data_IF_708698878405
#
_entry.id   IF_708698878405
#
_cell.length_a   1.000
_cell.length_b   1.000
_cell.length_c   1.000
_cell.angle_alpha   90.00
_cell.angle_beta   90.00
_cell.angle_gamma   90.00
#
_symmetry.space_group_name_H-M   'P 1'
#
loop_
_entity.id
_entity.type
_entity.pdbx_description
1 polymer ?
#
# COMPACT_ATOMS: atom_id res chain seq x y z
N UNK A 1 17.06 -32.52 -14.77
CA UNK A 1 17.90 -31.20 -14.97
C UNK A 1 17.30 -30.44 -13.72
N UNK A 2 18.21 -30.00 -12.77
CA UNK A 2 17.46 -29.08 -11.45
C UNK A 2 16.85 -27.96 -11.53
N UNK A 3 15.24 -27.25 -11.47
CA UNK A 3 15.09 -26.19 -11.75
C UNK A 3 16.15 -24.66 -11.23
N UNK A 4 17.36 -24.89 -10.54
CA UNK A 4 18.26 -24.16 -10.18
C UNK A 4 19.37 -23.98 -11.24
N UNK A 5 19.33 -24.85 -11.96
CA UNK A 5 20.48 -25.26 -13.25
C UNK A 5 19.88 -24.18 -14.56
N UNK A 6 18.33 -24.08 -14.92
CA UNK A 6 17.59 -23.06 -15.71
C UNK A 6 17.67 -22.01 -15.56
N UNK A 7 17.82 -21.44 -14.03
CA UNK A 7 17.78 -20.20 -13.94
C UNK A 7 19.58 -19.46 -14.06
N UNK A 8 20.23 -20.30 -13.70
CA UNK A 8 21.93 -20.07 -13.78
C UNK A 8 22.32 -19.96 -15.26
N UNK A 9 21.83 -21.20 -16.25
CA UNK A 9 22.34 -20.89 -17.55
C UNK A 9 22.08 -19.66 -18.82
N UNK A 10 20.54 -19.36 -18.12
CA UNK A 10 19.47 -18.06 -18.79
C UNK A 10 20.20 -16.75 -18.01
N UNK A 11 21.35 -16.64 -17.27
CA UNK A 11 21.60 -15.49 -17.19
C UNK A 11 23.06 -15.48 -17.35
N UNK A 12 23.41 -16.66 -18.59
CA UNK A 12 24.85 -16.17 -19.44
C UNK A 12 24.86 -16.24 -20.11
N UNK A 13 23.76 -15.82 -21.05
CA UNK A 13 23.87 -15.65 -22.75
C UNK A 13 23.30 -14.49 -23.15
N UNK A 14 23.38 -12.95 -22.32
CA UNK A 14 22.71 -11.69 -22.53
C UNK A 14 24.24 -10.87 -22.48
N UNK A 15 25.18 -10.89 -22.57
CA UNK A 15 26.22 -10.36 -22.70
C UNK A 15 26.63 -10.47 -23.91
N UNK A 16 26.35 -9.61 -25.00
CA UNK A 16 26.41 -8.87 -25.77
C UNK A 16 25.86 -8.78 -27.31
N UNK A 17 24.54 -8.15 -27.32
CA UNK A 17 23.68 -7.31 -28.13
C UNK A 17 23.68 -5.83 -28.18
N UNK A 18 24.04 -4.89 -29.04
CA UNK A 18 24.12 -3.87 -28.78
C UNK A 18 22.52 -3.61 -28.87
N UNK A 19 21.71 -2.93 -27.83
CA UNK A 19 20.29 -2.79 -27.81
C UNK A 19 20.43 -1.21 -28.49
N UNK A 20 20.04 -0.88 -29.96
CA UNK A 20 19.91 0.29 -30.50
C UNK A 20 18.90 1.72 -29.12
N UNK A 21 19.63 2.97 -29.31
CA UNK A 21 18.48 3.63 -28.04
C UNK A 21 17.10 3.43 -28.49
N UNK A 22 16.31 2.39 -28.21
CA UNK A 22 15.17 2.50 -27.68
C UNK A 22 14.99 4.15 -26.86
N UNK A 23 14.29 5.12 -27.76
CA UNK A 23 13.71 6.45 -27.13
C UNK A 23 12.49 5.98 -26.55
N UNK A 24 12.40 5.75 -25.30
CA UNK A 24 10.62 5.98 -24.37
C UNK A 24 10.29 7.02 -24.99
N UNK A 25 8.99 6.92 -25.51
CA UNK A 25 8.64 8.45 -25.69
C UNK A 25 8.28 9.04 -24.19
N UNK A 26 8.90 10.33 -23.78
CA UNK A 26 8.47 10.66 -22.69
C UNK A 26 6.89 11.32 -22.37
N UNK A 27 6.06 10.40 -21.73
CA UNK A 27 4.73 10.65 -21.36
C UNK A 27 4.73 11.25 -19.79
N UNK A 28 4.83 12.74 -20.28
CA UNK A 28 4.87 13.88 -18.91
C UNK A 28 4.91 15.12 -19.51
N UNK A 29 3.63 15.52 -19.63
CA UNK A 29 3.36 16.71 -19.57
C UNK A 29 1.72 16.64 -19.61
N UNK A 30 1.15 17.40 -18.49
CA UNK A 30 -0.57 17.20 -18.60
C UNK A 30 -1.15 18.26 -19.43
N UNK A 31 -1.68 17.62 -20.11
CA UNK A 31 -2.18 18.07 -21.14
C UNK A 31 -3.39 17.32 -21.83
N UNK A 32 -5.29 17.64 -21.81
CA UNK A 32 -6.17 16.75 -22.06
C UNK A 32 -5.45 16.71 -23.27
N UNK A 33 -5.03 14.96 -23.46
CA UNK A 33 -4.60 14.43 -25.03
C UNK A 33 -5.25 13.40 -25.31
N UNK A 34 -6.35 13.64 -26.07
CA UNK A 34 -7.23 12.84 -26.96
C UNK A 34 -6.83 11.44 -26.64
N UNK A 35 -7.91 10.66 -26.38
CA UNK A 35 -8.47 9.30 -25.83
C UNK A 35 -6.90 8.33 -25.95
N UNK A 36 -6.32 8.67 -24.19
CA UNK A 36 -5.05 7.96 -24.09
C UNK A 36 -5.45 5.98 -24.56
N UNK A 37 -5.15 5.10 -25.43
CA UNK A 37 -4.74 3.40 -25.41
C UNK A 37 -4.08 3.53 -24.12
N UNK A 38 -4.12 2.40 -23.78
CA UNK A 38 -3.12 1.84 -22.77
C UNK A 38 -2.65 1.13 -22.89
N UNK A 39 -1.40 0.31 -22.65
CA UNK A 39 -0.60 -0.45 -23.51
C UNK A 39 -0.96 -1.90 -23.41
N UNK A 40 -1.93 -2.29 -23.06
CA UNK A 40 -3.26 -3.59 -23.63
C UNK A 40 -4.62 -3.15 -24.63
N UNK A 41 -4.37 -1.75 -25.13
CA UNK A 41 -5.21 -1.77 -26.32
C UNK A 41 -6.37 -1.06 -26.08
N UNK A 42 -6.31 -1.40 -24.65
CA UNK A 42 -8.13 -0.74 -24.02
C UNK A 42 -7.99 0.95 -24.05
N UNK A 43 -8.93 1.75 -24.47
CA UNK A 43 -9.18 3.18 -24.87
C UNK A 43 -9.66 3.57 -23.76
N UNK A 44 -8.86 4.78 -22.75
CA UNK A 44 -9.59 5.24 -21.85
C UNK A 44 -11.01 6.40 -22.58
N UNK A 45 -11.67 7.03 -21.69
CA UNK A 45 -12.70 7.94 -21.82
C UNK A 45 -11.42 9.53 -21.83
N UNK A 46 -11.61 10.38 -22.46
CA UNK A 46 -11.11 11.63 -22.13
C UNK A 46 -10.62 12.34 -20.93
N UNK A 47 -11.86 12.10 -20.39
CA UNK A 47 -11.54 12.21 -18.92
C UNK A 47 -11.82 11.11 -17.66
N UNK A 48 -10.77 10.89 -17.88
CA UNK A 48 -10.40 9.46 -16.66
C UNK A 48 -9.35 9.92 -15.19
N UNK A 49 -9.66 9.32 -14.20
CA UNK A 49 -10.75 9.12 -13.70
C UNK A 49 -12.17 10.19 -13.62
N UNK A 50 -13.45 9.84 -13.93
CA UNK A 50 -14.30 10.65 -14.15
C UNK A 50 -14.53 11.29 -12.95
N UNK A 51 -14.84 13.05 -12.83
CA UNK A 51 -14.80 13.34 -12.05
C UNK A 51 -15.83 14.24 -11.11
N UNK A 52 -17.19 14.10 -11.81
CA UNK A 52 -18.23 14.32 -11.29
C UNK A 52 -18.80 13.26 -11.39
N UNK A 53 -18.78 12.17 -10.68
CA UNK A 53 -19.54 10.60 -10.66
C UNK A 53 -20.87 10.73 -9.25
N UNK A 54 -22.44 11.20 -9.72
CA UNK A 54 -23.40 10.96 -8.71
C UNK A 54 -22.71 9.61 -7.32
N UNK A 55 -22.85 9.97 -6.40
CA UNK A 55 -22.42 9.24 -5.43
C UNK A 55 -23.84 8.53 -4.85
N UNK A 56 -23.95 7.40 -5.58
CA UNK A 56 -25.07 6.26 -5.67
C UNK A 56 -24.67 4.99 -5.37
N UNK A 57 -25.24 3.89 -5.54
CA UNK A 57 -24.42 2.40 -5.23
C UNK A 57 -24.34 2.05 -6.21
N UNK A 58 -25.13 2.58 -7.69
CA UNK A 58 -24.40 1.75 -8.98
C UNK A 58 -23.08 1.03 -8.71
N UNK A 59 -22.52 0.28 -9.66
CA UNK A 59 -21.27 0.33 -10.10
C UNK A 59 -20.72 1.53 -10.82
N UNK A 60 -19.50 1.85 -10.57
CA UNK A 60 -18.85 2.80 -11.37
C UNK A 60 -18.57 2.18 -13.23
N UNK A 61 -18.71 2.68 -13.99
CA UNK A 61 -18.50 2.10 -14.96
C UNK A 61 -17.38 2.04 -15.62
N UNK A 62 -16.87 0.72 -15.84
CA UNK A 62 -15.28 0.81 -16.54
C UNK A 62 -15.65 0.44 -17.78
N UNK A 63 -14.77 1.64 -18.39
CA UNK A 63 -14.35 1.40 -20.36
C UNK A 63 -13.87 0.56 -20.76
N UNK A 64 -12.77 -0.22 -19.85
CA UNK A 64 -11.62 -1.33 -20.17
C UNK A 64 -12.91 -2.78 -20.80
N UNK A 65 -14.19 -2.91 -20.26
CA UNK A 65 -15.24 -3.63 -20.47
C UNK A 65 -16.21 -3.58 -21.68
N UNK A 66 -16.13 -2.27 -22.10
CA UNK A 66 -16.79 -1.93 -22.84
C UNK A 66 -16.25 -1.41 -24.29
N UNK A 67 -15.11 -1.09 -23.76
CA UNK A 67 -14.25 -0.16 -24.88
C UNK A 67 -13.09 -1.02 -25.10
N UNK A 68 -13.26 -2.43 -25.21
CA UNK A 68 -11.62 -3.12 -25.07
C UNK A 68 -11.70 -4.07 -26.63
N UNK A 69 -10.24 -3.73 -27.68
CA UNK A 69 -9.76 -4.55 -28.65
C UNK A 69 -10.43 -5.99 -28.57
N UNK A 70 -10.45 -6.25 -29.71
CA UNK A 70 -10.98 -7.66 -30.33
C UNK A 70 -10.04 -8.81 -29.47
N UNK A 71 -8.56 -8.39 -29.32
CA UNK A 71 -7.33 -8.88 -29.09
C UNK A 71 -6.87 -8.39 -27.71
N UNK A 72 -6.94 -8.33 -27.02
CA UNK A 72 -6.02 -7.42 -25.81
C UNK A 72 -4.86 -8.61 -25.27
N UNK A 73 -3.74 -7.36 -25.56
CA UNK A 73 -2.30 -7.76 -25.78
C UNK A 73 -2.01 -8.02 -24.25
N UNK A 74 -1.28 -9.02 -23.57
CA UNK A 74 -1.58 -9.35 -22.50
C UNK A 74 0.35 -9.18 -22.41
N UNK A 75 1.11 -9.11 -23.41
CA UNK A 75 2.84 -9.48 -23.70
C UNK A 75 3.56 -8.44 -22.31
N UNK A 76 3.07 -7.11 -22.14
CA UNK A 76 3.17 -6.36 -21.43
C UNK A 76 2.79 -6.13 -19.96
N UNK A 77 3.52 -5.85 -19.25
CA UNK A 77 2.72 -5.74 -17.44
C UNK A 77 2.09 -7.30 -16.92
N UNK A 78 1.81 -7.03 -15.59
CA UNK A 78 1.57 -8.00 -14.73
C UNK A 78 0.05 -8.22 -15.25
N UNK A 79 -0.51 -9.68 -15.53
CA UNK A 79 -2.20 -9.84 -15.91
C UNK A 79 -2.65 -10.95 -14.60
N UNK A 80 -3.75 -10.62 -13.74
CA UNK A 80 -4.31 -11.36 -12.90
C UNK A 80 -5.52 -12.42 -13.67
N UNK A 81 -5.94 -13.60 -13.70
CA UNK A 81 -6.75 -14.27 -13.65
C UNK A 81 -8.15 -14.25 -12.65
N UNK A 82 -8.35 -13.08 -12.02
CA UNK A 82 -9.24 -13.04 -10.90
C UNK A 82 -10.78 -14.03 -11.48
N UNK A 83 -10.55 -13.34 -12.99
CA UNK A 83 -12.30 -14.05 -13.44
C UNK A 83 -12.01 -14.35 -14.56
N UNK A 84 -13.27 -14.69 -15.84
CA UNK A 84 -12.64 -15.23 -17.20
C UNK A 84 -12.29 -14.07 -17.99
N UNK A 85 -12.34 -12.81 -18.19
CA UNK A 85 -12.28 -12.22 -18.98
C UNK A 85 -11.25 -11.96 -19.84
N UNK A 86 -9.98 -12.49 -19.55
CA UNK A 86 -8.63 -12.67 -20.74
C UNK A 86 -8.69 -14.09 -21.15
N UNK A 87 -9.84 -14.75 -20.73
CA UNK A 87 -9.37 -16.24 -21.30
C UNK A 87 -10.90 -16.79 -22.27
N UNK A 88 -10.05 -16.69 -23.20
CA UNK A 88 -11.06 -17.40 -24.34
C UNK A 88 -12.00 -18.75 -24.07
N UNK A 89 -10.40 -19.53 -24.24
CA UNK A 89 -11.03 -20.82 -24.36
C UNK A 89 -9.54 -21.50 -23.21
N UNK A 90 -9.99 -22.83 -22.16
CA UNK A 90 -9.58 -23.74 -21.48
C UNK A 90 -9.79 -24.54 -21.10
N UNK A 91 -8.63 -25.60 -21.20
CA UNK A 91 -8.49 -27.13 -20.54
C UNK A 91 -8.19 -27.19 -18.96
N UNK A 92 -8.10 -25.93 -18.81
CA UNK A 92 -7.35 -26.11 -17.21
C UNK A 92 -8.62 -26.00 -16.19
N UNK A 93 -8.49 -26.48 -15.28
CA UNK A 93 -9.23 -26.10 -14.37
C UNK A 93 -8.66 -25.63 -13.36
N UNK A 94 -9.77 -24.30 -12.35
CA UNK A 94 -9.21 -23.72 -11.89
C UNK A 94 -10.06 -24.06 -10.00
N UNK A 95 -8.42 -24.06 -9.28
CA UNK A 95 -8.62 -24.64 -8.11
C UNK A 95 -8.27 -23.23 -7.16
N UNK A 96 -8.87 -23.24 -5.92
CA UNK A 96 -9.32 -22.42 -5.56
C UNK A 96 -8.89 -22.89 -3.12
N UNK A 97 -8.04 -22.11 -2.95
CA UNK A 97 -6.89 -22.93 -2.16
C UNK A 97 -7.57 -21.88 -0.75
N UNK A 98 -7.64 -22.55 0.15
CA UNK A 98 -8.57 -21.91 1.39
C UNK A 98 -7.04 -21.92 2.21
N UNK A 99 -6.83 -20.99 2.80
CA UNK A 99 -5.38 -20.71 3.78
C UNK A 99 -6.01 -21.33 5.19
N UNK A 100 -5.25 -21.77 5.81
CA UNK A 100 -5.20 -22.21 7.24
C UNK A 100 -4.60 -21.10 8.14
N UNK A 101 -5.82 -20.78 9.04
CA UNK A 101 -5.12 -19.80 10.04
C UNK A 101 -3.84 -20.44 10.73
N UNK A 102 -2.44 -20.03 11.47
CA UNK A 102 -1.76 -21.01 12.30
C UNK A 102 -2.40 -21.23 13.66
N UNK A 103 -1.63 -21.80 13.93
CA UNK A 103 -2.57 -22.21 15.33
C UNK A 103 -1.59 -21.27 16.74
N UNK A 104 -0.65 -20.67 16.35
CA UNK A 104 -0.33 -19.31 17.48
C UNK A 104 -0.97 -17.92 16.97
N UNK A 105 -2.01 -17.82 16.03
CA UNK A 105 -2.59 -17.06 15.60
C UNK A 105 -4.13 -16.00 16.85
N UNK A 106 -3.80 -15.41 17.46
CA UNK A 106 -3.25 -13.96 16.52
C UNK A 106 -1.70 -13.39 17.00
N UNK A 107 -0.90 -13.68 15.95
CA UNK A 107 0.33 -13.43 16.56
C UNK A 107 0.72 -12.47 17.14
N UNK A 108 0.16 -10.99 17.56
CA UNK A 108 -0.16 -9.88 18.30
C UNK A 108 -1.22 -9.59 18.88
N UNK A 109 -1.38 -9.45 20.28
CA UNK A 109 -2.40 -9.71 20.99
C UNK A 109 -2.40 -7.96 21.59
N UNK A 110 -4.05 -7.04 22.09
CA UNK A 110 -3.55 -6.41 22.94
C UNK A 110 -2.94 -6.53 24.30
N UNK A 111 -1.95 -6.52 25.08
CA UNK A 111 -1.39 -6.52 26.17
C UNK A 111 -1.02 -5.46 27.12
N UNK A 112 -1.07 -4.14 26.27
CA UNK A 112 -0.47 -3.27 27.55
C UNK A 112 -1.44 -2.20 27.58
N UNK A 113 -1.23 -1.19 28.53
CA UNK A 113 -2.36 -0.15 28.54
C UNK A 113 -2.60 0.48 27.52
N UNK A 114 -1.85 0.95 26.83
CA UNK A 114 -2.31 1.60 25.62
C UNK A 114 -3.08 0.63 24.45
N UNK A 115 -2.77 -0.40 24.83
CA UNK A 115 -3.95 -1.34 23.46
C UNK A 115 -5.57 -2.05 23.99
N UNK A 116 -5.15 -1.08 25.46
CA UNK A 116 -6.68 -1.33 26.18
C UNK A 116 -7.82 -0.45 25.50
N UNK A 117 -7.51 1.03 24.86
CA UNK A 117 -7.79 2.15 23.90
C UNK A 117 -8.38 3.12 25.00
N UNK A 118 -8.65 4.25 24.83
CA UNK A 118 -9.72 5.14 25.34
C UNK A 118 -11.27 4.87 25.66
N UNK A 119 -11.77 4.08 24.90
CA UNK A 119 -13.33 3.02 24.93
C UNK A 119 -13.47 2.11 25.59
N UNK A 120 -12.63 1.71 26.02
CA UNK A 120 -12.13 -0.02 26.73
C UNK A 120 -12.78 -1.43 25.33
N UNK A 121 -12.19 -0.62 24.35
CA UNK A 121 -12.21 -1.65 23.00
C UNK A 121 -10.52 -1.93 22.96
N UNK A 122 -9.95 -3.13 23.41
CA UNK A 122 -8.84 -3.11 23.10
C UNK A 122 -8.35 -3.59 22.02
N UNK A 123 -7.14 -3.60 21.38
CA UNK A 123 -6.88 -3.51 20.22
C UNK A 123 -5.45 -3.90 19.52
N UNK A 124 -5.16 -4.56 19.27
CA UNK A 124 -3.66 -4.02 18.47
C UNK A 124 -3.57 -4.71 17.47
N UNK A 125 -4.17 -3.75 16.27
CA UNK A 125 -4.08 -4.25 14.81
C UNK A 125 -3.52 -3.41 13.57
N UNK A 126 -2.65 -3.77 12.73
CA UNK A 126 -1.51 -3.65 11.80
C UNK A 126 -2.61 -2.72 10.55
N UNK A 127 -3.77 -3.12 10.71
CA UNK A 127 -4.91 -2.08 9.93
C UNK A 127 -4.86 -2.26 8.06
N UNK A 128 -4.53 -1.15 7.69
CA UNK A 128 -4.29 -0.90 5.98
C UNK A 128 -2.63 -0.77 5.69
N UNK A 129 -1.82 -1.59 6.19
CA UNK A 129 -0.48 -2.29 5.77
C UNK A 129 0.45 -1.37 6.51
N UNK A 130 0.71 -2.36 7.36
CA UNK A 130 1.56 -1.75 8.64
C UNK A 130 3.01 -2.43 8.82
N UNK A 131 3.34 -3.53 7.66
CA UNK A 131 4.08 -4.35 8.64
C UNK A 131 5.17 -4.85 7.39
N UNK A 132 6.59 -4.31 7.26
CA UNK A 132 7.22 -4.48 6.45
C UNK A 132 9.28 -4.82 7.34
N UNK A 133 9.46 -5.92 5.90
CA UNK A 133 10.93 -6.13 6.51
C UNK A 133 12.06 -5.59 6.15
N UNK A 134 12.76 -4.57 7.04
CA UNK A 134 13.53 -4.23 6.82
C UNK A 134 14.90 -4.55 7.01
N UNK A 135 15.35 -4.80 5.57
CA UNK A 135 16.92 -5.08 5.00
C UNK A 135 18.27 -4.20 5.84
N UNK A 136 17.85 -2.90 6.28
CA UNK A 136 19.06 -2.20 6.44
C UNK A 136 19.22 -2.80 7.93
N UNK A 137 18.04 -3.45 8.68
CA UNK A 137 18.13 -3.39 10.06
C UNK A 137 17.80 -4.77 10.71
N UNK A 138 17.45 -5.72 9.39
CA UNK A 138 17.33 -7.22 9.30
C UNK A 138 16.34 -7.48 10.27
N UNK A 139 15.31 -6.97 9.99
CA UNK A 139 14.01 -6.60 11.33
C UNK A 139 13.07 -6.27 10.55
N UNK A 140 11.65 -7.27 11.28
CA UNK A 140 10.55 -6.72 10.65
C UNK A 140 9.82 -5.50 11.72
N UNK A 141 9.41 -4.82 10.50
CA UNK A 141 9.19 -3.93 11.57
C UNK A 141 7.19 -3.32 11.17
N UNK A 142 6.36 -3.23 12.35
CA UNK A 142 4.98 -3.62 12.33
C UNK A 142 4.60 -1.87 12.84
N UNK A 143 3.56 -1.52 12.10
CA UNK A 143 3.14 -0.63 12.76
C UNK A 143 1.70 -0.20 12.57
N UNK A 144 1.18 -0.34 13.94
CA UNK A 144 -0.34 -0.16 14.17
C UNK A 144 -0.80 0.32 15.05
N UNK A 145 -2.71 0.08 14.86
CA UNK A 145 -3.30 0.71 15.90
C UNK A 145 -3.68 0.11 18.00
N UNK A 146 -3.55 0.84 18.39
CA UNK A 146 -2.99 0.49 19.88
C UNK A 146 -4.52 0.94 20.40
N UNK A 147 -5.61 -0.05 20.92
CA UNK A 147 -6.81 0.31 21.01
C UNK A 147 -8.14 0.84 19.84
N UNK A 148 -9.09 0.45 19.96
CA UNK A 148 -9.85 0.98 18.79
C UNK A 148 -9.70 2.69 18.23
N UNK A 149 -9.90 3.15 17.93
CA UNK A 149 -9.77 4.64 17.62
C UNK A 149 -8.33 5.44 18.19
N UNK A 150 -7.30 4.94 18.73
CA UNK A 150 -6.82 5.38 19.70
C UNK A 150 -5.76 5.94 19.37
N UNK A 151 -4.44 5.31 19.41
CA UNK A 151 -2.86 5.64 19.02
C UNK A 151 -2.39 4.66 18.17
N UNK A 152 -1.52 5.30 17.28
CA UNK A 152 -0.62 4.61 16.39
C UNK A 152 0.85 3.67 17.50
N UNK A 153 1.40 2.57 17.28
CA UNK A 153 2.39 1.71 18.08
C UNK A 153 3.48 1.05 16.95
N UNK A 154 3.94 0.87 17.67
CA UNK A 154 5.44 0.62 17.08
C UNK A 154 6.01 -0.90 17.56
N UNK A 155 6.03 -2.06 16.83
CA UNK A 155 6.35 -3.61 16.69
C UNK A 155 7.82 -3.46 16.04
N UNK A 156 8.30 -4.37 16.90
CA UNK A 156 9.41 -5.76 16.37
C UNK A 156 9.28 -6.93 16.25
N UNK A 157 10.19 -7.65 14.98
CA UNK A 157 9.78 -9.27 15.34
C UNK A 157 11.23 -9.20 14.31
N UNK A 158 12.03 -10.43 14.63
CA UNK A 158 12.75 -11.09 13.83
C UNK A 158 12.35 -12.09 12.92
N UNK A 159 11.41 -12.45 13.26
CA UNK A 159 10.07 -14.25 12.32
C UNK A 159 9.01 -13.88 11.71
N UNK A 160 9.09 -12.36 12.57
CA UNK A 160 7.43 -12.18 11.86
C UNK A 160 6.22 -12.59 12.77
N UNK A 161 6.63 -13.50 13.59
CA UNK A 161 5.48 -14.24 14.50
C UNK A 161 5.66 -13.95 15.80
N UNK A 162 7.01 -13.55 16.44
CA UNK A 162 7.30 -12.83 18.11
C UNK A 162 7.35 -11.91 17.85
N UNK A 163 6.39 -10.91 18.54
CA UNK A 163 6.33 -9.48 18.03
C UNK A 163 6.86 -8.80 19.73
N UNK A 164 7.56 -7.90 19.40
CA UNK A 164 8.36 -6.96 21.10
C UNK A 164 7.79 -5.54 20.46
N UNK A 165 7.73 -5.12 21.72
CA UNK A 165 7.10 -3.54 21.83
C UNK A 165 8.49 -3.06 22.87
N UNK A 166 9.24 -2.39 21.42
CA UNK A 166 10.46 -1.22 22.29
C UNK A 166 9.74 -0.20 23.21
N UNK A 167 10.25 -0.21 24.50
CA UNK A 167 10.12 1.30 25.00
C UNK A 167 10.77 2.06 24.07
N UNK A 168 10.19 3.17 23.39
CA UNK A 168 10.50 4.38 22.78
C UNK A 168 10.84 6.04 23.65
N UNK A 169 11.23 6.65 22.82
CA UNK A 169 11.40 8.01 23.71
C UNK A 169 10.41 9.18 23.25
N UNK A 170 9.63 9.25 21.85
CA UNK A 170 8.62 9.96 21.33
C UNK A 170 7.28 10.24 22.70
N UNK A 171 7.10 8.23 23.49
CA UNK A 171 6.13 8.79 24.47
C UNK A 171 6.88 7.58 25.70
N UNK A 172 7.71 8.09 26.52
CA UNK A 172 8.70 8.15 27.13
C UNK A 172 7.93 6.32 28.19
N UNK A 173 8.30 5.15 27.70
CA UNK A 173 8.18 3.64 28.59
C UNK A 173 6.79 3.50 27.59
N UNK A 174 6.39 3.59 26.75
CA UNK A 174 5.93 3.25 25.74
C UNK A 174 6.75 2.89 24.50
N UNK A 175 5.74 2.06 23.41
CA UNK A 175 6.11 1.92 22.08
C UNK A 175 4.92 2.88 21.33
N UNK A 176 4.41 3.68 22.22
CA UNK A 176 3.66 4.75 21.22
C UNK A 176 4.49 5.50 20.28
N UNK A 177 3.72 6.22 18.72
CA UNK A 177 4.42 6.84 17.91
C UNK A 177 3.33 7.94 17.81
N UNK A 178 3.83 9.16 17.10
CA UNK A 178 2.60 10.36 16.68
C UNK A 178 1.63 10.42 17.36
N UNK A 179 1.82 10.80 18.75
CA UNK A 179 0.79 11.19 19.80
C UNK A 179 -0.11 11.96 20.11
N UNK A 180 0.04 12.80 18.65
CA UNK A 180 -0.64 14.18 18.73
C UNK A 180 -2.17 13.48 17.97
N UNK A 181 -2.20 12.78 17.38
CA UNK A 181 -3.28 12.66 16.41
C UNK A 181 -4.15 10.74 16.87
N UNK A 182 -4.93 10.67 17.14
CA UNK A 182 -6.15 9.47 17.00
C UNK A 182 -6.07 8.92 15.65
N UNK A 183 -5.37 7.97 15.67
CA UNK A 183 -5.55 6.76 14.28
C UNK A 183 -6.51 6.04 13.87
N UNK A 184 -7.50 6.18 12.82
CA UNK A 184 -8.09 4.78 12.56
C UNK A 184 -7.75 5.19 10.88
N UNK A 185 -7.09 3.62 10.43
CA UNK A 185 -6.80 3.81 8.93
C UNK A 185 -5.34 4.16 8.79
N UNK A 186 -4.27 3.60 9.21
CA UNK A 186 -2.70 3.56 8.57
C UNK A 186 -2.38 3.32 7.82
N UNK A 187 -1.30 3.30 6.80
CA UNK A 187 -0.53 2.86 6.13
C UNK A 187 0.65 3.32 5.99
N UNK A 188 2.02 2.14 5.99
CA UNK A 188 3.76 2.89 5.93
C UNK A 188 4.02 2.22 5.03
N UNK A 189 4.80 2.86 4.08
CA UNK A 189 5.73 2.75 3.18
C UNK A 189 6.81 2.51 3.28
N UNK A 190 7.46 1.33 3.03
CA UNK A 190 8.75 1.68 3.10
C UNK A 190 10.13 1.94 1.73
N UNK A 191 10.01 3.18 1.99
CA UNK A 191 10.27 3.63 0.17
C UNK A 191 12.27 3.37 0.20
N UNK A 192 12.01 2.25 -0.61
CA UNK A 192 13.62 1.85 -1.38
C UNK A 192 14.08 2.43 -2.07
N UNK A 193 13.02 3.45 -2.98
CA UNK A 193 13.49 4.57 -4.33
C UNK A 193 14.05 5.69 -4.00
N UNK A 194 13.88 6.22 -2.45
CA UNK A 194 13.84 7.20 -2.25
C UNK A 194 15.47 7.45 -2.17
N UNK A 195 15.70 9.21 -2.68
CA UNK A 195 17.70 9.36 -2.82
C UNK A 195 17.42 10.45 -1.30
N UNK A 196 16.36 10.56 -0.27
CA UNK A 196 16.59 11.02 1.07
C UNK A 196 16.04 10.25 1.91
N UNK A 197 17.60 9.96 2.91
CA UNK A 197 17.43 9.17 4.00
C UNK A 197 16.35 9.55 5.06
N UNK A 198 15.95 11.11 4.89
CA UNK A 198 15.01 11.74 6.23
C UNK A 198 13.18 11.15 5.76
N UNK A 199 13.16 10.73 4.16
CA UNK A 199 11.91 10.38 3.91
C UNK A 199 12.13 8.96 3.73
N UNK A 200 12.68 7.54 4.17
CA UNK A 200 12.98 6.52 3.78
C UNK A 200 11.58 5.84 4.59
N UNK A 201 10.68 6.31 5.06
CA UNK A 201 9.44 5.97 5.80
C UNK A 201 8.30 6.84 5.42
N UNK A 202 7.50 7.02 4.79
CA UNK A 202 6.03 7.36 4.01
C UNK A 202 4.59 7.01 5.05
N UNK A 203 4.01 7.74 5.81
CA UNK A 203 2.82 7.25 6.11
C UNK A 203 2.04 8.03 5.68
N UNK A 204 0.66 7.36 5.62
CA UNK A 204 -0.62 7.86 5.19
C UNK A 204 -1.28 7.54 6.69
N UNK A 205 -2.16 8.90 7.10
CA UNK A 205 -3.06 8.33 8.16
C UNK A 205 -4.35 9.47 8.40
N UNK A 206 -5.43 8.16 8.34
CA UNK A 206 -6.79 8.98 8.58
C UNK A 206 -7.23 9.19 10.28
N UNK A 207 -7.64 10.56 10.32
CA UNK A 207 -8.25 10.80 11.91
C UNK A 207 -9.37 11.32 11.89
N UNK A 208 -10.67 10.53 12.58
CA UNK A 208 -12.08 10.74 12.14
C UNK A 208 -12.05 12.20 13.07
N UNK A 209 -11.10 12.34 13.87
CA UNK A 209 -11.56 13.86 14.42
C UNK A 209 -10.61 15.15 14.11
N UNK A 210 -11.53 16.00 13.87
CA UNK A 210 -10.94 16.81 13.43
C UNK A 210 -9.57 17.67 13.85
N UNK A 211 -8.75 18.53 13.46
CA UNK A 211 -7.64 18.79 14.01
C UNK A 211 -8.35 20.04 15.42
N UNK A 212 -7.39 19.53 16.58
CA UNK A 212 -7.57 20.32 18.12
C UNK A 212 -8.03 21.80 17.26
N UNK A 213 -9.18 22.57 17.42
CA UNK A 213 -9.64 23.43 17.14
C UNK A 213 -10.38 24.08 15.92
N UNK A 214 -10.86 22.52 15.55
CA UNK A 214 -11.80 22.75 13.86
C UNK A 214 -13.06 21.83 14.64
N UNK A 215 -14.19 22.52 14.29
CA UNK A 215 -15.34 22.49 14.37
C UNK A 215 -16.02 21.57 13.11
N UNK A 216 -15.02 21.22 11.84
CA UNK A 216 -15.61 20.50 10.70
C UNK A 216 -15.11 18.82 11.59
N UNK A 217 -16.59 18.07 10.89
CA UNK A 217 -16.49 16.73 11.40
C UNK A 217 -15.76 15.67 10.00
N UNK A 218 -15.29 16.47 9.23
CA UNK A 218 -14.73 15.74 7.98
C UNK A 218 -13.70 15.05 8.66
N UNK A 219 -13.04 13.29 8.01
CA UNK A 219 -11.93 13.31 8.09
C UNK A 219 -11.47 13.63 7.07
N UNK A 220 -9.87 13.59 7.62
CA UNK A 220 -8.83 14.33 6.69
C UNK A 220 -7.76 12.93 6.87
N UNK A 221 -7.50 12.98 5.74
CA UNK A 221 -6.09 12.35 5.67
C UNK A 221 -4.89 13.70 6.06
N UNK A 222 -3.79 12.98 6.48
CA UNK A 222 -2.26 13.22 6.77
C UNK A 222 -1.18 12.43 5.76
N UNK A 223 -0.17 13.17 5.52
CA UNK A 223 0.74 12.67 5.00
C UNK A 223 1.97 12.92 6.40
N UNK A 224 2.81 12.18 6.72
CA UNK A 224 4.49 12.22 7.47
C UNK A 224 5.58 11.73 6.42
N UNK A 225 6.64 12.12 6.83
CA UNK A 225 8.01 11.17 6.41
C UNK A 225 8.51 11.08 8.20
N UNK A 226 9.34 9.86 7.81
CA UNK A 226 10.61 9.64 9.06
C UNK A 226 11.48 9.08 8.64
N UNK A 227 12.58 9.22 8.82
CA UNK A 227 14.36 8.47 8.43
C UNK A 227 14.40 7.11 9.22
N UNK A 228 13.28 6.89 10.64
CA UNK A 228 13.50 5.63 11.12
C UNK A 228 12.07 4.52 11.11
N UNK A 229 11.39 5.36 10.54
CA UNK A 229 9.74 4.82 11.10
C UNK A 229 9.21 4.95 12.43
N UNK A 230 9.90 5.73 13.26
CA UNK A 230 9.82 6.06 14.91
C UNK A 230 9.54 7.55 15.13
N UNK A 231 9.90 8.16 14.37
CA UNK A 231 10.61 9.47 14.70
C UNK A 231 9.50 10.38 13.09
N UNK A 232 8.30 10.84 13.22
CA UNK A 232 7.64 11.64 12.23
C UNK A 232 7.72 12.73 12.32
N UNK A 233 7.83 13.21 11.16
CA UNK A 233 7.67 14.58 10.76
C UNK A 233 6.10 15.40 10.96
N UNK A 234 6.41 16.56 10.58
CA UNK A 234 5.10 16.92 11.55
C UNK A 234 4.04 16.58 10.15
N UNK A 235 2.47 16.32 10.50
CA UNK A 235 1.68 15.91 9.22
C UNK A 235 1.32 17.45 8.33
N UNK A 236 0.93 16.81 7.46
CA UNK A 236 0.76 17.23 6.44
C UNK A 236 -0.42 17.00 5.79
N UNK A 237 -1.70 17.63 6.35
CA UNK A 237 -2.77 17.68 5.59
C UNK A 237 -2.88 17.39 3.75
N UNK A 238 -3.84 16.31 3.67
CA UNK A 238 -3.53 15.77 2.25
C UNK A 238 -5.09 16.56 1.57
N UNK A 239 -6.24 16.40 2.64
CA UNK A 239 -7.56 16.66 2.27
C UNK A 239 -8.63 15.78 2.75
N UNK A 240 -9.98 15.72 2.51
CA UNK A 240 -11.03 14.89 2.80
C UNK A 240 -10.61 13.71 2.64
N UNK A 241 -10.61 12.66 3.31
CA UNK A 241 -10.91 11.13 2.64
C UNK A 241 -11.97 10.55 3.19
N UNK A 242 -11.80 9.00 2.87
CA UNK A 242 -13.08 8.53 3.22
C UNK A 242 -12.98 7.62 3.89
N UNK A 243 -14.02 6.89 4.54
CA UNK A 243 -13.40 5.60 5.33
C UNK A 243 -12.06 4.66 5.10
N UNK A 244 -11.43 4.34 6.20
CA UNK A 244 -10.67 3.18 5.19
C UNK A 244 -9.46 3.72 4.51
N UNK A 245 -8.97 4.73 4.31
CA UNK A 245 -8.35 5.03 3.37
C UNK A 245 -6.69 4.59 2.96
N UNK A 246 -5.78 4.21 2.17
CA UNK A 246 -4.76 3.72 1.97
C UNK A 246 -4.11 4.68 1.05
N UNK A 247 -2.45 4.13 0.94
CA UNK A 247 -1.52 4.59 -0.30
C UNK A 247 -1.56 3.40 -0.55
N UNK A 248 -0.43 3.98 -1.65
CA UNK A 248 0.60 2.42 -2.29
C UNK A 248 1.03 3.60 -3.09
N UNK A 249 2.32 3.27 -3.58
CA UNK A 249 3.51 2.94 -4.52
C UNK A 249 2.72 2.60 -6.21
N UNK A 250 3.50 3.93 -6.91
CA UNK A 250 2.98 3.45 -8.24
C UNK A 250 3.99 3.39 -9.08
N UNK A 251 4.35 2.25 -9.28
CA UNK A 251 6.03 2.28 -10.01
C UNK A 251 6.00 2.58 -11.65
N UNK A 252 4.55 2.92 -12.16
CA UNK A 252 4.48 3.45 -13.20
C UNK A 252 4.77 4.79 -13.48
N UNK A 253 4.44 6.01 -12.29
CA UNK A 253 4.58 7.22 -12.47
C UNK A 253 5.68 7.90 -11.66
N UNK A 254 6.83 7.00 -10.99
CA UNK A 254 7.48 7.61 -11.10
C UNK A 254 7.95 9.28 -10.65
#
# INVERSE_FOLDING_TARGET
MKRRDFIRNAGLALSTAFIPNIAFPSFLRGGASPSSALYNGITLPDVWPPRNISMNYDPMPLPYLTNRPEIIPIDLGRQLFVDNFLIEQTDMERRSYTPRKMSFNPVLKPETELEQGTYGIPGASAKDGGVWWDPKDNIFKMWYEAGWLHRMAYATSKDGIHWERPNLDVVAGTNQIVPEIVADSSTVWLDHFTKNPEERFKMFLRSPNSIPGSTERFNYGFSMVSPDGIHWGKPVKTGPCGDRSTMFYNPFRQ
#
